data_IF_298234655327
#
_entry.id   IF_298234655327
#
_cell.length_a   1.000
_cell.length_b   1.000
_cell.length_c   1.000
_cell.angle_alpha   90.00
_cell.angle_beta   90.00
_cell.angle_gamma   90.00
#
_symmetry.space_group_name_H-M   'P 1'
#
loop_
_entity.id
_entity.type
_entity.pdbx_description
1 polymer ?
#
# COMPACT_ATOMS: atom_id res chain seq x y z
N UNK A 1 -17.91 20.98 -0.67
CA UNK A 1 -16.59 20.70 -0.98
C UNK A 1 -16.64 18.75 -1.54
N UNK A 2 -16.46 19.13 -2.95
CA UNK A 2 -16.86 17.62 -3.62
C UNK A 2 -15.75 16.52 -2.99
N UNK A 3 -16.11 15.59 -2.18
CA UNK A 3 -14.99 14.64 -2.20
C UNK A 3 -14.75 13.54 -3.15
N UNK A 4 -13.80 13.82 -3.25
CA UNK A 4 -13.75 12.84 -5.00
C UNK A 4 -13.27 11.24 -4.42
N UNK A 5 -14.65 10.32 -4.05
CA UNK A 5 -14.39 8.99 -3.38
C UNK A 5 -13.49 8.26 -4.69
N UNK A 6 -12.25 8.03 -4.64
CA UNK A 6 -11.70 6.83 -5.84
C UNK A 6 -11.90 5.30 -5.38
N UNK A 7 -12.69 5.22 -5.88
CA UNK A 7 -12.85 3.25 -5.61
C UNK A 7 -12.32 2.72 -7.10
N UNK A 8 -11.27 2.34 -6.65
CA UNK A 8 -10.55 1.65 -7.29
C UNK A 8 -10.82 -0.11 -7.55
N UNK A 9 -11.96 -0.30 -8.45
CA UNK A 9 -11.74 -1.76 -9.23
C UNK A 9 -10.69 -2.26 -9.69
N UNK A 10 -10.35 -3.35 -8.74
CA UNK A 10 -9.37 -4.34 -9.76
C UNK A 10 -10.10 -4.95 -10.76
N UNK A 11 -9.90 -4.56 -11.96
CA UNK A 11 -10.55 -5.29 -13.64
C UNK A 11 -9.34 -5.95 -13.60
N UNK A 12 -10.13 -7.74 -13.51
CA UNK A 12 -9.78 -8.49 -14.43
C UNK A 12 -9.51 -9.00 -15.53
N UNK A 13 -8.68 -8.77 -16.60
CA UNK A 13 -8.80 -9.33 -18.11
C UNK A 13 -8.86 -11.23 -18.44
N UNK A 14 -9.18 -10.78 -19.46
CA UNK A 14 -9.19 -12.99 -19.36
C UNK A 14 -8.13 -12.96 -20.28
N UNK A 15 -7.14 -14.12 -20.01
CA UNK A 15 -6.22 -14.28 -21.10
C UNK A 15 -6.18 -15.42 -22.25
N UNK A 16 -5.99 -14.97 -23.04
CA UNK A 16 -5.99 -15.86 -24.22
C UNK A 16 -4.76 -17.26 -23.59
N UNK A 17 -5.29 -18.45 -24.13
CA UNK A 17 -4.39 -19.39 -23.76
C UNK A 17 -3.27 -19.92 -24.88
N UNK A 18 -2.45 -20.14 -25.17
CA UNK A 18 -1.48 -20.23 -25.72
C UNK A 18 -0.38 -21.18 -25.32
N UNK A 19 -0.71 -22.98 -25.47
CA UNK A 19 0.04 -23.93 -25.49
C UNK A 19 1.55 -24.06 -25.96
N UNK A 20 2.58 -24.11 -25.07
CA UNK A 20 4.01 -23.68 -25.69
C UNK A 20 4.59 -24.21 -24.46
N UNK A 21 5.21 -26.01 -24.84
CA UNK A 21 6.44 -26.64 -24.00
C UNK A 21 7.50 -25.66 -24.26
N UNK A 22 8.38 -25.23 -23.01
CA UNK A 22 9.45 -24.68 -23.27
C UNK A 22 9.98 -24.23 -21.93
N UNK A 23 10.52 -25.43 -21.57
CA UNK A 23 11.28 -25.16 -19.77
C UNK A 23 12.28 -24.41 -19.65
N UNK A 24 12.60 -23.07 -19.99
CA UNK A 24 13.37 -21.99 -20.03
C UNK A 24 12.71 -22.24 -17.94
N UNK A 25 14.24 -22.19 -17.30
CA UNK A 25 13.82 -21.89 -16.08
C UNK A 25 13.45 -20.38 -15.73
N UNK A 26 12.59 -20.45 -14.97
CA UNK A 26 11.78 -18.75 -14.48
C UNK A 26 12.88 -18.43 -13.88
N UNK A 27 13.67 -17.52 -14.20
CA UNK A 27 14.12 -16.43 -13.41
C UNK A 27 13.39 -15.78 -12.46
N UNK A 28 13.16 -16.46 -11.31
CA UNK A 28 12.71 -15.55 -10.08
C UNK A 28 13.49 -14.47 -9.86
N UNK A 29 12.80 -12.86 -9.39
CA UNK A 29 13.18 -11.57 -8.97
C UNK A 29 13.50 -11.80 -7.55
N UNK A 30 14.62 -11.97 -7.14
CA UNK A 30 14.82 -12.13 -6.04
C UNK A 30 14.65 -10.67 -5.12
N UNK A 31 13.80 -10.48 -4.16
CA UNK A 31 13.85 -8.92 -3.87
C UNK A 31 14.80 -8.49 -2.42
N UNK A 32 15.40 -7.80 -2.34
CA UNK A 32 16.12 -6.73 -1.22
C UNK A 32 15.77 -7.37 0.21
N UNK A 33 14.72 -6.06 0.19
CA UNK A 33 13.71 -6.41 0.95
C UNK A 33 12.34 -7.21 0.46
N UNK A 34 11.71 -7.62 2.18
CA UNK A 34 10.42 -8.33 1.54
C UNK A 34 9.22 -7.56 1.41
N UNK A 35 8.42 -7.71 0.66
CA UNK A 35 6.93 -7.07 0.50
C UNK A 35 5.90 -8.19 1.64
N UNK A 36 5.96 -7.53 2.26
CA UNK A 36 4.39 -8.13 3.49
C UNK A 36 3.27 -7.08 3.25
N UNK A 37 2.31 -8.68 2.79
CA UNK A 37 1.18 -8.32 2.60
C UNK A 37 -0.10 -8.81 4.30
N UNK A 38 -0.11 -7.51 4.97
CA UNK A 38 -0.94 -7.71 6.39
C UNK A 38 -2.36 -6.95 6.13
N UNK A 39 -3.17 -7.43 7.05
CA UNK A 39 -4.53 -6.50 7.35
C UNK A 39 -4.04 -5.34 8.08
N UNK A 40 -4.63 -4.67 7.79
CA UNK A 40 -5.11 -3.32 8.24
C UNK A 40 -5.95 -3.87 9.20
N UNK A 41 -5.32 -3.25 10.79
CA UNK A 41 -6.32 -3.90 11.79
C UNK A 41 -5.99 -2.61 13.26
N UNK A 42 -7.59 -2.24 12.97
CA UNK A 42 -7.47 -1.00 14.18
C UNK A 42 -8.32 -1.44 15.02
N UNK A 43 -8.09 -2.83 15.32
CA UNK A 43 -9.34 -3.84 16.25
C UNK A 43 -9.10 -3.21 17.74
N UNK A 44 -7.90 -2.97 18.00
CA UNK A 44 -7.48 -2.26 19.65
C UNK A 44 -7.06 -0.91 19.76
N UNK A 45 -7.97 -0.25 18.92
CA UNK A 45 -7.81 1.33 18.58
C UNK A 45 -6.78 2.03 18.74
N UNK A 46 -5.87 1.92 18.34
CA UNK A 46 -4.63 2.15 18.33
C UNK A 46 -4.46 3.48 17.38
N UNK A 47 -5.08 3.39 16.26
CA UNK A 47 -5.27 4.42 15.64
C UNK A 47 -6.10 5.43 15.54
N UNK A 48 -7.67 5.12 16.37
CA UNK A 48 -8.12 5.81 16.92
C UNK A 48 -7.76 6.81 18.25
N UNK A 49 -6.82 6.06 18.70
CA UNK A 49 -6.42 6.76 20.44
C UNK A 49 -5.19 7.60 19.58
N UNK A 50 -4.90 7.95 18.46
CA UNK A 50 -3.69 8.63 18.02
C UNK A 50 -4.82 9.56 17.51
N UNK A 51 -5.50 9.11 16.79
CA UNK A 51 -6.65 10.45 16.08
C UNK A 51 -6.90 11.36 17.09
N UNK A 52 -7.55 10.59 18.05
CA UNK A 52 -8.14 11.33 19.51
C UNK A 52 -7.34 12.29 19.92
N UNK A 53 -6.03 12.05 20.05
CA UNK A 53 -5.02 12.52 20.76
C UNK A 53 -4.54 13.82 19.91
N UNK A 54 -4.26 13.55 18.35
CA UNK A 54 -3.73 14.62 17.41
C UNK A 54 -5.12 15.66 17.19
N UNK A 55 -6.92 15.24 17.32
CA UNK A 55 -8.09 16.24 17.26
C UNK A 55 -7.36 17.24 18.67
N UNK A 56 -6.97 16.82 20.03
CA UNK A 56 -7.00 17.19 21.19
C UNK A 56 -5.20 18.38 21.03
N UNK A 57 -4.69 17.94 20.03
CA UNK A 57 -3.58 18.90 20.15
C UNK A 57 -3.38 19.75 18.94
N UNK A 58 -3.95 20.48 18.69
CA UNK A 58 -3.79 21.36 17.24
C UNK A 58 -2.82 22.39 16.88
N UNK A 59 -1.62 21.94 17.61
CA UNK A 59 -0.42 22.64 17.58
C UNK A 59 0.57 21.41 17.09
N UNK A 60 0.23 20.00 17.10
CA UNK A 60 0.80 19.12 16.40
C UNK A 60 1.34 19.10 15.21
N UNK A 61 0.74 19.80 13.95
CA UNK A 61 0.70 19.95 12.47
C UNK A 61 0.68 18.60 11.87
N UNK A 62 -0.44 17.97 12.86
CA UNK A 62 -1.05 16.90 11.66
C UNK A 62 -2.68 16.93 12.24
N UNK A 63 -3.18 16.61 11.20
CA UNK A 63 -4.73 16.42 10.97
C UNK A 63 -5.59 14.65 10.75
N UNK A 64 -6.42 15.03 11.17
CA UNK A 64 -7.11 13.33 11.21
C UNK A 64 -8.20 13.43 9.65
N UNK A 65 -7.77 12.20 9.16
CA UNK A 65 -9.41 12.27 7.95
C UNK A 65 -10.27 11.12 8.39
N UNK A 66 -11.17 11.13 8.01
CA UNK A 66 -12.45 9.97 7.98
C UNK A 66 -12.27 9.51 6.53
N UNK A 67 -12.05 7.71 6.58
CA UNK A 67 -12.79 7.53 4.94
C UNK A 67 -13.60 6.46 5.81
N UNK A 68 -14.83 6.45 4.85
CA UNK A 68 -16.07 5.25 5.20
C UNK A 68 -16.18 4.34 4.07
N UNK A 69 -15.78 3.26 4.30
CA UNK A 69 -15.55 1.62 3.80
C UNK A 69 -16.77 1.28 3.77
N UNK A 70 -17.33 0.95 2.23
CA UNK A 70 -18.64 -0.22 2.64
C UNK A 70 -18.51 -1.53 2.34
N UNK A 71 -19.52 -2.07 3.34
CA UNK A 71 -19.18 -3.30 3.67
C UNK A 71 -19.27 -4.14 2.39
N UNK A 72 -18.89 -5.08 2.16
CA UNK A 72 -19.04 -6.45 1.13
C UNK A 72 -20.38 -7.17 1.27
N UNK A 73 -20.67 -7.47 0.57
CA UNK A 73 -21.98 -8.67 0.62
C UNK A 73 -23.19 -8.00 1.44
N UNK A 74 -23.67 -6.53 2.05
CA UNK A 74 -24.44 -6.03 2.57
C UNK A 74 -23.78 -6.08 3.90
N UNK A 75 -22.93 -6.10 4.30
CA UNK A 75 -21.77 -5.92 5.66
C UNK A 75 -21.99 -4.61 5.99
N UNK A 76 -21.89 -3.91 7.01
CA UNK A 76 -21.69 -3.17 8.43
C UNK A 76 -20.65 -2.23 7.62
N UNK A 77 -20.89 -1.11 6.67
CA UNK A 77 -20.07 0.50 6.90
C UNK A 77 -19.10 0.42 8.02
N UNK A 78 -17.79 0.44 7.24
CA UNK A 78 -16.24 0.88 8.54
C UNK A 78 -16.07 2.11 8.15
N UNK A 79 -16.48 2.95 9.41
CA UNK A 79 -15.46 4.35 9.63
C UNK A 79 -14.35 4.33 10.02
N UNK A 80 -13.36 4.39 8.79
CA UNK A 80 -11.80 4.60 9.81
C UNK A 80 -11.20 6.31 9.42
N UNK A 81 -10.57 6.52 11.01
CA UNK A 81 -10.14 7.77 11.42
C UNK A 81 -8.06 7.24 10.96
N UNK A 82 -7.80 8.51 10.34
CA UNK A 82 -6.18 8.19 10.43
C UNK A 82 -5.67 9.50 10.52
N UNK A 83 -4.78 9.54 11.02
CA UNK A 83 -3.67 10.81 11.03
C UNK A 83 -2.65 10.73 9.72
N UNK A 84 -2.96 12.39 9.60
CA UNK A 84 -2.37 13.04 8.45
C UNK A 84 -1.19 13.78 9.10
N UNK A 85 -0.21 13.79 8.17
CA UNK A 85 0.64 14.80 8.73
C UNK A 85 1.38 15.11 6.94
N UNK A 86 1.80 16.11 6.90
CA UNK A 86 2.92 17.01 5.44
C UNK A 86 3.78 16.24 5.45
N UNK A 87 4.69 15.53 6.36
CA UNK A 87 5.66 14.53 6.29
C UNK A 87 5.61 13.57 7.07
N UNK A 88 6.34 12.52 6.51
CA UNK A 88 6.52 11.64 7.53
C UNK A 88 6.69 10.94 8.93
N UNK A 89 8.35 12.15 9.22
CA UNK A 89 8.71 12.51 10.60
C UNK A 89 7.88 13.44 11.43
N UNK A 90 6.91 13.76 11.11
CA UNK A 90 5.91 14.22 12.33
C UNK A 90 4.91 13.65 12.50
N UNK A 91 4.41 12.41 11.77
CA UNK A 91 3.86 11.44 12.71
C UNK A 91 4.95 10.27 13.42
N UNK A 92 6.06 10.34 12.95
CA UNK A 92 6.71 9.61 13.90
C UNK A 92 7.15 10.14 15.09
N UNK A 93 7.47 11.46 14.86
CA UNK A 93 8.02 12.12 15.94
C UNK A 93 6.97 12.27 16.96
N UNK A 94 5.57 12.63 16.38
CA UNK A 94 4.18 12.79 17.06
C UNK A 94 4.26 11.45 18.27
N UNK A 95 4.55 10.55 18.01
CA UNK A 95 4.62 8.88 18.60
C UNK A 95 5.48 8.73 19.12
N UNK A 96 6.91 9.01 19.04
CA UNK A 96 7.74 9.06 19.56
C UNK A 96 7.70 10.14 20.81
N UNK A 97 7.16 11.05 21.45
CA UNK A 97 6.66 12.15 22.00
C UNK A 97 5.66 11.59 22.30
N UNK A 98 5.13 10.77 22.61
CA UNK A 98 3.37 9.94 22.69
C UNK A 98 3.85 8.77 23.28
N UNK A 99 4.47 7.99 24.11
CA UNK A 99 4.95 6.19 24.00
C UNK A 99 3.49 6.24 24.12
N UNK A 100 2.64 6.54 25.31
CA UNK A 100 1.35 5.67 25.68
C UNK A 100 0.46 5.68 24.48
N UNK A 101 0.52 6.30 23.11
CA UNK A 101 -0.19 6.25 22.09
C UNK A 101 0.49 4.76 21.20
N UNK A 102 1.77 4.00 21.44
CA UNK A 102 2.16 2.78 20.64
C UNK A 102 1.31 1.98 20.36
N UNK A 103 1.60 1.53 19.44
CA UNK A 103 0.28 0.36 19.28
C UNK A 103 0.43 -0.67 20.06
N UNK A 104 -0.28 -2.17 19.92
CA UNK A 104 -0.32 -3.18 20.55
C UNK A 104 1.04 -3.93 19.87
N UNK A 105 1.37 -4.75 21.26
CA UNK A 105 3.01 -5.64 20.36
C UNK A 105 2.56 -6.01 19.33
N UNK A 106 0.99 -7.32 18.50
CA UNK A 106 0.67 -7.67 17.35
C UNK A 106 -0.09 -6.53 16.47
N UNK A 107 0.57 -5.06 16.82
CA UNK A 107 0.33 -3.98 15.48
C UNK A 107 1.38 -3.38 15.47
N UNK A 108 1.34 -3.05 14.27
CA UNK A 108 2.72 -1.78 14.15
C UNK A 108 2.15 -0.22 13.13
N UNK A 109 2.65 0.74 13.30
CA UNK A 109 2.35 2.06 12.79
C UNK A 109 2.80 1.87 11.03
N UNK A 110 2.52 2.01 10.22
CA UNK A 110 2.77 2.13 8.81
C UNK A 110 2.28 2.94 8.04
N UNK A 111 3.44 3.84 7.10
CA UNK A 111 2.92 5.06 6.74
C UNK A 111 2.76 5.11 5.07
N UNK A 112 1.61 5.52 4.18
CA UNK A 112 1.18 5.40 3.09
C UNK A 112 1.40 7.10 2.46
N UNK A 113 2.36 7.41 1.42
CA UNK A 113 2.50 8.41 1.12
C UNK A 113 1.03 8.53 0.00
N UNK A 114 0.81 9.57 -0.15
CA UNK A 114 -0.46 10.03 -0.87
C UNK A 114 -0.41 11.71 -1.31
N UNK A 115 -1.28 11.61 -2.35
CA UNK A 115 -1.41 12.93 -3.04
C UNK A 115 -2.78 13.31 -3.55
N UNK A 116 -2.76 14.72 -2.84
CA UNK A 116 -3.94 15.45 -2.85
C UNK A 116 -4.48 16.39 -4.41
N UNK A 117 -6.01 16.34 -4.46
CA UNK A 117 -6.23 17.19 -6.08
C UNK A 117 -5.40 17.85 -6.45
N UNK A 118 -4.62 18.98 -5.27
CA UNK A 118 -3.48 19.88 -6.02
C UNK A 118 -1.96 19.82 -6.08
N UNK A 119 -1.92 18.08 -6.16
CA UNK A 119 -0.56 17.42 -6.20
C UNK A 119 0.44 17.48 -5.14
N UNK A 120 0.24 18.04 -3.88
CA UNK A 120 1.01 18.02 -2.67
C UNK A 120 1.00 16.43 -2.32
N UNK A 121 2.35 16.65 -1.82
CA UNK A 121 2.49 15.22 -1.02
C UNK A 121 2.28 14.93 0.12
N UNK A 122 1.35 14.17 1.64
CA UNK A 122 1.03 14.11 2.38
C UNK A 122 1.55 12.65 3.15
N UNK A 123 1.02 12.15 4.32
CA UNK A 123 1.54 10.96 4.38
C UNK A 123 0.22 11.13 5.45
N UNK A 124 -0.07 9.27 5.52
CA UNK A 124 -1.38 8.98 6.00
C UNK A 124 -0.78 7.84 7.41
N UNK A 125 -1.22 7.74 8.48
CA UNK A 125 -0.72 6.60 9.20
C UNK A 125 -1.56 5.35 9.23
N UNK A 126 -1.32 4.36 9.29
CA UNK A 126 -2.12 2.95 9.16
C UNK A 126 -2.15 2.01 10.55
N UNK A 127 -2.57 1.47 11.02
CA UNK A 127 -2.35 0.34 12.13
C UNK A 127 -2.29 -0.99 11.47
N UNK A 128 -1.02 -1.74 11.42
CA UNK A 128 -1.35 -2.84 10.15
C UNK A 128 -0.99 -4.34 11.91
N UNK A 129 -1.13 -5.14 11.20
CA UNK A 129 -1.27 -6.49 11.87
C UNK A 129 0.38 -6.86 11.68
N UNK A 130 0.82 -6.77 13.02
CA UNK A 130 2.53 -7.29 12.84
C UNK A 130 2.78 -8.42 12.40
N UNK A 131 4.01 -8.78 11.39
CA UNK A 131 4.22 -9.58 10.49
C UNK A 131 3.14 -9.34 9.13
N UNK A 132 3.16 -11.22 8.93
CA UNK A 132 1.96 -11.25 7.54
C UNK A 132 2.56 -12.37 6.53
N UNK A 133 1.73 -12.20 5.32
CA UNK A 133 2.18 -12.95 3.97
C UNK A 133 4.19 -12.22 3.65
N UNK A 134 4.73 -12.22 4.23
CA UNK A 134 6.20 -12.07 3.57
C UNK A 134 6.52 -12.44 2.04
N UNK A 135 6.79 -11.63 1.35
CA UNK A 135 7.05 -12.32 -0.40
C UNK A 135 8.65 -11.77 -0.86
N UNK A 136 9.72 -12.86 -0.62
CA UNK A 136 11.26 -12.05 -0.81
C UNK A 136 11.46 -12.57 -2.64
N UNK A 137 10.34 -13.28 -3.34
CA UNK A 137 10.47 -13.82 -4.45
C UNK A 137 9.51 -13.15 -5.22
N UNK A 138 9.84 -12.94 -6.48
CA UNK A 138 8.61 -12.46 -7.38
C UNK A 138 8.88 -13.76 -9.06
N UNK A 139 7.89 -13.97 -9.60
CA UNK A 139 7.51 -14.80 -10.47
C UNK A 139 8.12 -13.65 -11.84
N UNK A 140 7.77 -12.35 -11.49
CA UNK A 140 8.06 -10.89 -12.50
C UNK A 140 7.87 -10.04 -11.66
N UNK A 141 8.30 -8.72 -12.09
CA UNK A 141 7.64 -7.63 -11.79
C UNK A 141 8.25 -6.25 -12.88
N UNK A 142 6.77 -5.79 -13.62
CA UNK A 142 6.99 -5.13 -14.61
C UNK A 142 6.26 -3.33 -14.36
N UNK A 143 6.81 -2.53 -15.16
CA UNK A 143 6.05 -1.69 -15.53
C UNK A 143 4.96 -1.63 -16.36
N UNK A 144 3.32 -1.38 -15.85
CA UNK A 144 2.09 -1.63 -17.03
C UNK A 144 1.50 -0.33 -16.87
N UNK A 145 1.20 0.30 -17.64
CA UNK A 145 0.19 1.21 -17.92
C UNK A 145 -1.15 0.92 -17.51
N UNK A 146 -1.77 1.58 -16.63
CA UNK A 146 -2.99 1.25 -15.75
C UNK A 146 -4.43 1.56 -17.02
N UNK A 147 -5.62 1.80 -16.58
CA UNK A 147 -6.74 1.75 -17.73
C UNK A 147 -6.74 3.72 -17.41
N UNK A 148 -6.58 3.89 -16.01
CA UNK A 148 -6.73 5.65 -16.48
C UNK A 148 -4.97 5.90 -16.67
N UNK A 149 -4.12 5.55 -17.85
CA UNK A 149 -2.97 5.99 -18.50
C UNK A 149 -1.66 6.61 -17.88
N UNK A 150 -1.87 6.20 -15.90
CA UNK A 150 -0.89 6.09 -15.23
C UNK A 150 -0.47 4.87 -14.93
N UNK A 151 0.91 4.75 -14.81
CA UNK A 151 2.07 3.84 -14.53
C UNK A 151 2.25 2.83 -12.98
N UNK A 152 1.86 1.50 -13.41
CA UNK A 152 1.52 0.48 -11.95
C UNK A 152 3.21 -0.36 -12.20
N UNK A 153 2.91 -0.62 -11.31
CA UNK A 153 3.73 -1.95 -10.99
C UNK A 153 2.77 -3.33 -11.08
N UNK A 154 3.12 -3.97 -12.00
CA UNK A 154 2.27 -5.17 -11.86
C UNK A 154 3.33 -6.15 -11.68
N UNK A 155 3.14 -6.67 -10.25
CA UNK A 155 3.78 -8.48 -10.01
C UNK A 155 3.20 -9.34 -9.93
N UNK A 156 4.17 -10.56 -10.77
CA UNK A 156 3.15 -11.98 -10.74
C UNK A 156 4.40 -12.97 -9.65
N UNK A 157 3.38 -13.24 -8.59
CA UNK A 157 3.45 -14.18 -7.54
C UNK A 157 4.43 -15.35 -8.19
N UNK A 158 5.40 -16.24 -7.13
CA UNK A 158 5.58 -17.47 -7.33
C UNK A 158 4.00 -18.55 -7.28
N UNK A 159 3.92 -19.48 -7.67
CA UNK A 159 3.05 -20.65 -7.56
C UNK A 159 2.16 -20.86 -6.28
N UNK A 160 3.28 -20.84 -5.32
CA UNK A 160 3.35 -20.93 -4.13
C UNK A 160 2.71 -19.69 -3.35
N UNK A 161 3.10 -18.53 -3.23
CA UNK A 161 2.73 -17.35 -2.85
C UNK A 161 1.62 -16.62 -3.47
N UNK A 162 1.42 -17.22 -4.60
CA UNK A 162 0.19 -17.02 -5.16
C UNK A 162 -1.26 -17.38 -4.46
N UNK A 163 -0.91 -19.07 -3.92
CA UNK A 163 -2.20 -19.53 -3.19
C UNK A 163 -1.99 -19.13 -2.00
N UNK A 164 -0.92 -19.06 -1.25
CA UNK A 164 -0.73 -18.16 0.31
C UNK A 164 -1.50 -16.06 -0.03
N UNK A 165 -1.54 -15.94 -0.98
CA UNK A 165 -2.65 -14.72 -1.31
C UNK A 165 -3.87 -15.12 -1.70
N UNK A 166 -4.48 -15.50 -2.00
CA UNK A 166 -5.71 -16.80 -2.28
C UNK A 166 -6.43 -16.94 -1.20
N UNK A 167 -6.13 -17.41 -0.49
CA UNK A 167 -6.18 -17.86 0.92
C UNK A 167 -6.29 -16.55 1.75
N UNK A 168 -5.33 -15.92 2.19
CA UNK A 168 -5.37 -14.45 3.09
C UNK A 168 -6.15 -13.78 2.22
N UNK A 169 -6.42 -13.41 1.20
CA UNK A 169 -7.44 -12.27 0.37
C UNK A 169 -8.54 -12.77 0.47
N UNK A 170 -9.11 -14.15 0.65
CA UNK A 170 -10.56 -15.06 1.47
C UNK A 170 -10.69 -14.10 2.51
N UNK A 171 -9.86 -14.62 3.21
CA UNK A 171 -10.24 -14.33 5.00
C UNK A 171 -10.35 -12.92 5.15
N UNK A 172 -9.96 -11.58 4.15
CA UNK A 172 -9.93 -10.42 4.88
C UNK A 172 -10.77 -9.34 3.48
N UNK A 173 -11.90 -10.54 3.07
CA UNK A 173 -12.82 -10.10 2.19
C UNK A 173 -13.55 -8.92 3.71
N UNK A 174 -13.83 -7.88 2.77
CA UNK A 174 -14.46 -6.57 3.40
C UNK A 174 -13.32 -5.53 4.08
N UNK A 175 -12.17 -6.16 4.40
CA UNK A 175 -10.97 -5.80 5.32
C UNK A 175 -10.31 -5.31 4.21
N UNK A 176 -9.35 -4.34 4.70
CA UNK A 176 -8.02 -3.61 3.92
C UNK A 176 -6.96 -4.47 4.26
N UNK A 177 -5.97 -4.82 3.25
CA UNK A 177 -5.14 -5.41 3.33
C UNK A 177 -3.88 -3.98 2.87
N UNK A 178 -3.25 -4.35 3.74
CA UNK A 178 -1.78 -3.41 3.40
C UNK A 178 -0.69 -4.14 2.71
N UNK A 179 -0.26 -3.82 1.69
CA UNK A 179 1.30 -3.69 0.81
C UNK A 179 1.68 -3.14 1.38
N UNK A 180 3.40 -3.77 2.17
CA UNK A 180 4.28 -2.94 2.93
C UNK A 180 5.57 -3.25 2.18
N UNK A 181 6.10 -2.30 2.77
CA UNK A 181 8.05 -2.82 2.00
C UNK A 181 8.47 -1.60 2.91
N UNK A 182 9.39 -2.35 4.42
CA UNK A 182 9.67 -1.89 5.78
C UNK A 182 8.53 -1.24 6.50
N UNK A 183 8.55 0.09 6.31
CA UNK A 183 7.63 1.02 7.36
C UNK A 183 6.42 1.86 6.21
N UNK A 184 6.78 2.19 4.55
CA UNK A 184 6.35 2.15 3.84
C UNK A 184 4.82 1.60 3.43
N UNK A 185 3.66 1.82 3.59
CA UNK A 185 3.02 1.34 3.10
C UNK A 185 2.50 1.96 1.22
N UNK A 186 2.73 0.54 0.81
CA UNK A 186 2.49 1.25 -0.69
C UNK A 186 1.29 1.02 -0.93
N UNK A 187 -0.06 0.41 -0.88
CA UNK A 187 -1.41 0.47 -1.09
C UNK A 187 -1.61 0.33 0.34
N UNK A 188 -3.45 0.36 0.47
CA UNK A 188 -4.07 -0.41 1.55
C UNK A 188 -5.15 -0.66 1.10
N UNK A 189 -5.51 -1.28 -0.10
CA UNK A 189 -7.14 -1.45 -1.01
C UNK A 189 -7.80 -2.23 0.11
N UNK A 190 -9.46 -2.23 -0.33
CA UNK A 190 -10.06 -2.55 0.48
C UNK A 190 -10.56 -4.30 0.02
N UNK A 191 -10.48 -5.28 0.00
CA UNK A 191 -10.29 -6.35 -0.14
C UNK A 191 -11.94 -6.95 -0.51
N UNK A 192 -12.26 -7.56 -1.68
CA UNK A 192 -13.54 -7.69 -2.42
C UNK A 192 -13.86 -8.67 -2.78
N UNK A 193 -12.89 -9.30 -3.35
CA UNK A 193 -12.85 -10.69 -3.88
C UNK A 193 -11.10 -11.54 -3.58
N UNK A 194 -11.60 -12.98 -3.54
CA UNK A 194 -10.29 -13.31 -3.34
C UNK A 194 -9.24 -13.40 -4.48
N UNK A 195 -8.33 -12.74 -4.18
CA UNK A 195 -6.93 -12.87 -5.38
C UNK A 195 -6.27 -14.06 -6.01
N UNK A 196 -7.44 -14.84 -6.74
CA UNK A 196 -6.37 -16.10 -7.24
C UNK A 196 -5.70 -16.22 -8.28
N UNK A 197 -5.24 -15.08 -9.11
CA UNK A 197 -4.45 -14.89 -9.88
C UNK A 197 -2.94 -15.40 -10.04
N UNK A 198 -2.33 -14.86 -8.70
CA UNK A 198 -1.00 -14.75 -8.36
C UNK A 198 -0.79 -13.47 -8.93
N UNK A 199 -1.27 -12.45 -9.18
CA UNK A 199 -1.06 -11.23 -9.82
C UNK A 199 -1.70 -9.90 -8.80
N UNK A 200 -0.73 -9.17 -8.23
CA UNK A 200 -0.84 -7.83 -7.65
C UNK A 200 -1.00 -6.59 -8.44
N UNK A 201 -1.10 -5.47 -8.75
CA UNK A 201 -1.24 -3.74 -9.23
C UNK A 201 -0.57 -3.20 -8.36
N UNK A 202 0.26 -2.72 -7.84
CA UNK A 202 0.55 -1.62 -7.13
C UNK A 202 0.39 -0.36 -7.54
N UNK A 203 -0.23 0.83 -7.21
CA UNK A 203 -0.61 1.64 -7.98
C UNK A 203 0.50 2.66 -7.64
N UNK A 204 1.54 3.59 -8.83
CA UNK A 204 1.87 4.34 -8.51
C UNK A 204 1.20 5.70 -8.09
N UNK A 205 2.03 6.89 -7.50
CA UNK A 205 1.12 8.22 -6.90
C UNK A 205 0.82 9.09 -8.58
N UNK A 206 -0.90 9.43 -8.47
CA UNK A 206 -1.10 9.99 -9.61
C UNK A 206 -0.61 10.68 -10.50
N UNK A 207 0.62 11.48 -10.34
CA UNK A 207 1.14 12.32 -10.95
C UNK A 207 2.72 11.72 -11.70
N UNK A 208 3.17 10.63 -11.45
CA UNK A 208 4.43 9.87 -11.47
C UNK A 208 4.74 9.97 -12.53
N UNK A 209 6.05 10.67 -13.52
CA UNK A 209 6.83 10.36 -14.66
C UNK A 209 6.78 8.87 -14.43
N UNK A 210 7.34 8.79 -16.10
CA UNK A 210 7.84 7.48 -16.41
C UNK A 210 9.00 7.04 -15.74
N UNK A 211 9.52 8.18 -15.08
CA UNK A 211 11.34 8.01 -14.96
C UNK A 211 11.06 7.67 -13.50
N UNK A 212 10.24 8.32 -12.45
CA UNK A 212 9.59 7.99 -11.03
C UNK A 212 9.18 6.46 -10.72
N UNK A 213 8.19 6.06 -12.25
CA UNK A 213 7.62 4.66 -11.78
C UNK A 213 8.75 3.82 -12.42
N UNK A 214 9.57 3.74 -13.04
CA UNK A 214 11.10 3.34 -13.32
C UNK A 214 11.88 3.02 -12.04
N UNK A 215 12.03 4.03 -11.23
CA UNK A 215 12.66 4.88 -10.20
C UNK A 215 12.14 4.23 -9.05
N UNK A 216 10.75 3.95 -8.75
CA UNK A 216 9.87 2.89 -8.09
C UNK A 216 9.96 1.09 -8.21
N UNK A 217 9.91 0.93 -9.51
CA UNK A 217 9.92 -0.31 -9.52
C UNK A 217 11.90 -0.69 -9.54
N UNK A 218 12.75 -0.11 -9.82
CA UNK A 218 14.21 0.03 -8.99
C UNK A 218 14.13 -0.38 -7.85
N UNK A 219 13.86 0.62 -7.20
CA UNK A 219 13.57 0.65 -5.56
C UNK A 219 12.70 -0.57 -4.62
N UNK A 220 11.58 -1.30 -5.74
CA UNK A 220 11.13 -2.67 -5.20
C UNK A 220 11.85 -3.49 -5.73
N UNK A 221 12.93 -3.69 -6.51
CA UNK A 221 13.57 -4.68 -6.74
C UNK A 221 15.28 -4.68 -6.35
N UNK A 222 15.24 -3.50 -5.50
CA UNK A 222 16.75 -3.37 -5.18
C UNK A 222 17.68 -2.54 -5.58
N UNK A 223 17.06 -1.31 -6.75
CA UNK A 223 18.23 -0.59 -7.60
C UNK A 223 17.95 0.68 -6.44
N UNK A 224 18.98 1.24 -6.45
CA UNK A 224 18.72 2.43 -5.13
C UNK A 224 18.31 3.56 -5.67
N UNK A 225 17.39 4.44 -5.32
CA UNK A 225 16.84 5.42 -5.88
C UNK A 225 18.01 6.65 -5.58
N UNK A 226 18.69 7.16 -6.10
CA UNK A 226 19.47 8.31 -6.42
C UNK A 226 19.25 8.92 -8.12
N UNK A 227 17.41 9.67 -8.36
CA UNK A 227 17.67 10.99 -9.11
C UNK A 227 18.34 11.95 -8.40
N UNK A 228 20.14 12.33 -9.89
CA UNK A 228 20.77 12.93 -9.37
C UNK A 228 19.96 14.09 -9.26
N UNK A 229 19.22 15.04 -8.47
CA UNK A 229 18.69 16.37 -9.61
C UNK A 229 19.74 17.25 -9.97
N UNK A 230 19.86 17.19 -11.48
CA UNK A 230 20.75 18.17 -12.15
C UNK A 230 19.76 19.36 -11.38
N UNK A 231 20.81 20.33 -10.56
CA UNK A 231 20.37 21.57 -10.17
C UNK A 231 20.56 22.10 -11.57
N UNK A 232 19.95 22.22 -12.11
CA UNK A 232 20.05 23.26 -13.58
C UNK A 232 20.85 25.00 -12.69
N UNK A 233 21.70 24.38 -13.52
CA UNK A 233 22.70 26.13 -13.09
C UNK A 233 23.37 26.20 -14.66
N UNK A 234 22.77 27.32 -15.18
CA UNK A 234 23.51 28.56 -16.04
C UNK A 234 22.02 29.87 -15.75
#
# INVERSE_FOLDING_TARGET
MLRSLLVLALALAPAAVTTGCGGAAKTEVELQRPLVLTPVDDSKGALRRVAEAVRADPQSGLEVESSVVAGVDGGPTLEEHFATGPEKHVLEDYIRTHPELAPPADQEFGYERLRDGEGRTYWRMHCVRAGGLALRKLAAAELVEGPDARPRIHVRLTPEDGQRLAALTAEQRGHRLAVVQDDEVLMAPTIREPLTTGELEIPLAAVATRAEAQAALDHLLGGSLAPKLIRGGR
#
